data_IF_669896848665
#
_entry.id   IF_669896848665
#
_cell.length_a   1.000
_cell.length_b   1.000
_cell.length_c   1.000
_cell.angle_alpha   90.00
_cell.angle_beta   90.00
_cell.angle_gamma   90.00
#
_symmetry.space_group_name_H-M   'P 1'
#
loop_
_entity.id
_entity.type
_entity.pdbx_description
1 polymer ?
#
# COMPACT_ATOMS: atom_id res chain seq x y z
N UNK A 1 -0.20 -5.68 10.79
CA UNK A 1 -0.71 -6.70 9.90
C UNK A 1 0.28 -7.39 9.36
N UNK A 2 1.98 -7.01 9.65
CA UNK A 2 3.06 -8.07 9.47
C UNK A 2 2.83 -8.54 10.32
N UNK A 3 2.89 -8.67 11.79
CA UNK A 3 2.81 -10.26 12.86
C UNK A 3 1.92 -11.03 12.20
N UNK A 4 0.48 -10.79 12.10
CA UNK A 4 -0.49 -11.98 11.73
C UNK A 4 -0.44 -12.43 10.14
N UNK A 5 -0.02 -12.33 9.12
CA UNK A 5 0.35 -12.63 7.66
C UNK A 5 1.24 -13.56 7.79
N UNK A 6 1.11 -14.62 7.59
CA UNK A 6 2.07 -15.61 7.05
C UNK A 6 3.31 -15.08 6.21
N UNK A 7 4.51 -15.40 5.82
CA UNK A 7 5.31 -15.37 4.92
C UNK A 7 4.94 -15.39 3.54
N UNK A 8 4.90 -14.75 2.49
CA UNK A 8 3.83 -14.63 1.07
C UNK A 8 2.51 -14.29 1.56
N UNK A 9 2.21 -13.79 2.51
CA UNK A 9 0.91 -13.30 3.06
C UNK A 9 0.42 -12.22 1.85
N UNK A 10 -0.86 -12.15 1.67
CA UNK A 10 -1.53 -11.24 1.23
C UNK A 10 -2.11 -10.18 1.91
N UNK A 11 -2.31 -9.18 2.25
CA UNK A 11 -3.28 -7.43 2.63
C UNK A 11 -3.63 -7.21 1.51
N UNK A 12 -5.57 -7.09 1.76
CA UNK A 12 -6.33 -6.62 0.91
C UNK A 12 -6.77 -5.19 1.38
N UNK A 13 -6.95 -4.16 0.88
CA UNK A 13 -7.73 -3.06 1.87
C UNK A 13 -8.56 -2.54 1.07
N UNK A 14 -9.36 -2.32 1.23
CA UNK A 14 -10.74 -1.30 1.13
C UNK A 14 -10.30 0.06 1.41
N UNK A 15 -9.43 0.96 0.64
CA UNK A 15 -9.17 2.22 0.91
C UNK A 15 -10.48 3.23 1.22
N UNK A 16 -10.58 3.85 2.07
CA UNK A 16 -11.98 5.10 1.88
C UNK A 16 -11.15 6.05 1.60
N UNK A 17 -11.12 7.26 0.87
CA UNK A 17 -9.71 8.41 0.35
C UNK A 17 -10.56 9.32 0.39
N UNK A 18 -11.51 9.82 1.42
CA UNK A 18 -12.47 11.33 1.50
C UNK A 18 -11.16 12.21 1.25
N UNK A 19 -11.86 13.25 0.80
CA UNK A 19 -11.15 15.05 0.54
C UNK A 19 -11.98 16.22 1.63
N UNK A 20 -10.76 16.85 1.68
CA UNK A 20 -11.49 17.87 2.30
C UNK A 20 -12.66 17.84 3.75
N UNK A 21 -12.45 16.56 4.54
CA UNK A 21 -12.03 16.71 6.11
C UNK A 21 -11.01 17.20 6.78
N UNK A 22 -11.86 18.67 7.38
CA UNK A 22 -10.82 18.64 8.46
C UNK A 22 -10.33 18.10 10.02
N UNK A 23 -11.16 16.98 10.05
CA UNK A 23 -10.92 16.13 11.36
C UNK A 23 -11.59 15.22 11.00
N UNK A 24 -11.36 14.54 12.01
CA UNK A 24 -11.73 12.43 12.19
C UNK A 24 -12.35 11.78 13.45
N UNK A 25 -12.76 10.84 13.49
CA UNK A 25 -12.65 10.11 12.40
C UNK A 25 -14.29 9.94 11.11
N UNK A 26 -14.13 9.75 10.33
CA UNK A 26 -12.93 9.37 9.61
C UNK A 26 -11.96 10.24 9.16
N UNK A 27 -10.68 10.04 8.60
CA UNK A 27 -10.03 11.13 8.82
C UNK A 27 -9.38 10.98 7.44
N UNK A 28 -8.72 12.01 6.86
CA UNK A 28 -8.36 12.06 5.33
C UNK A 28 -7.13 11.20 5.54
N UNK A 29 -7.02 10.43 4.20
CA UNK A 29 -6.34 9.16 3.79
C UNK A 29 -5.51 9.77 2.37
N UNK A 30 -4.57 9.17 1.61
CA UNK A 30 -4.21 8.88 0.24
C UNK A 30 -3.45 7.77 0.14
N UNK A 31 -3.62 7.16 -1.03
CA UNK A 31 -3.07 5.89 -1.43
C UNK A 31 -1.19 5.69 -0.59
N UNK A 32 -0.62 7.26 -0.94
CA UNK A 32 0.62 7.56 -0.58
C UNK A 32 0.67 7.43 1.10
N UNK A 33 -0.14 7.37 1.55
CA UNK A 33 -0.08 7.19 3.31
C UNK A 33 -0.28 5.73 3.75
N UNK A 34 -0.70 4.68 2.99
CA UNK A 34 -0.47 3.81 3.35
C UNK A 34 0.63 3.20 2.62
N UNK A 35 1.11 3.60 1.19
CA UNK A 35 2.73 2.95 1.19
C UNK A 35 3.80 3.52 2.15
N UNK A 36 3.55 5.13 2.82
CA UNK A 36 4.65 5.11 3.52
C UNK A 36 4.67 4.41 4.88
N UNK A 37 3.83 3.74 5.48
CA UNK A 37 3.26 2.51 6.34
C UNK A 37 3.77 1.08 6.11
N UNK A 38 3.04 0.64 5.04
CA UNK A 38 3.36 -0.85 4.58
C UNK A 38 4.55 -1.19 3.64
N UNK A 39 5.09 -0.15 3.12
CA UNK A 39 6.45 -0.31 2.15
C UNK A 39 7.61 -0.87 3.36
N UNK A 40 8.13 0.08 4.40
CA UNK A 40 8.97 -0.08 5.61
C UNK A 40 8.64 -1.82 6.28
N UNK A 41 7.55 -2.07 5.93
CA UNK A 41 7.16 -3.59 6.59
C UNK A 41 7.33 -4.75 5.39
N UNK A 42 7.60 -4.09 4.55
CA UNK A 42 8.04 -5.47 3.43
C UNK A 42 6.44 -5.71 2.41
N UNK A 43 5.83 -4.85 2.75
CA UNK A 43 4.51 -4.45 1.67
C UNK A 43 4.48 -4.13 0.71
N UNK A 44 4.46 -4.69 -0.70
CA UNK A 44 4.82 -4.16 -2.15
C UNK A 44 3.05 -4.37 -2.48
N UNK A 45 3.23 -2.69 -2.99
CA UNK A 45 1.34 -3.18 -3.81
C UNK A 45 1.66 -3.97 -4.90
N UNK A 46 0.63 -4.85 -5.44
CA UNK A 46 0.92 -5.81 -6.22
C UNK A 46 -0.19 -5.09 -7.49
N UNK A 47 -1.90 -4.60 -7.08
CA UNK A 47 -2.56 -3.79 -8.08
C UNK A 47 -3.38 -2.72 -7.10
N UNK A 48 -3.89 -1.76 -7.86
CA UNK A 48 -4.43 -0.66 -7.24
C UNK A 48 -5.86 -0.72 -8.33
N UNK A 49 -6.91 -0.13 -7.60
CA UNK A 49 -8.17 -0.35 -8.42
C UNK A 49 -9.60 0.57 -7.69
N UNK A 50 -9.94 1.01 -8.62
CA UNK A 50 -10.82 1.73 -8.42
C UNK A 50 -12.24 0.91 -7.96
N UNK A 51 -13.25 1.27 -6.80
CA UNK A 51 -14.16 0.48 -6.82
C UNK A 51 -15.51 0.60 -7.23
N UNK A 52 -15.71 0.14 -8.41
CA UNK A 52 -16.96 0.32 -9.19
C UNK A 52 -18.23 0.39 -8.49
N UNK A 53 -18.68 -0.83 -7.42
CA UNK A 53 -19.21 -1.13 -7.19
C UNK A 53 -19.49 -0.42 -5.75
N UNK A 54 -19.05 0.76 -5.26
CA UNK A 54 -19.10 1.29 -4.46
C UNK A 54 -20.72 1.84 -4.66
N UNK A 55 -20.95 1.86 -3.11
CA UNK A 55 -22.42 2.40 -2.42
C UNK A 55 -22.32 3.71 -3.11
N UNK A 56 -23.37 4.57 -3.23
CA UNK A 56 -23.61 5.96 -3.63
C UNK A 56 -22.85 6.77 -3.00
N UNK A 57 -22.63 7.02 -1.62
CA UNK A 57 -22.33 7.80 -0.28
C UNK A 57 -20.50 7.79 -0.60
N UNK A 58 -20.06 6.68 -1.41
CA UNK A 58 -18.58 6.33 -1.13
C UNK A 58 -17.91 6.10 -2.57
N UNK A 59 -18.73 6.21 -3.55
CA UNK A 59 -18.28 5.78 -5.09
C UNK A 59 -17.26 7.63 -5.12
N UNK A 60 -16.35 6.59 -5.61
CA UNK A 60 -15.12 7.96 -6.13
C UNK A 60 -14.30 8.19 -5.08
N UNK A 61 -14.32 7.49 -3.95
CA UNK A 61 -13.83 8.00 -2.70
C UNK A 61 -13.25 6.46 -2.19
N UNK A 62 -13.33 5.07 -2.80
CA UNK A 62 -12.70 4.15 -2.54
C UNK A 62 -11.70 3.24 -3.46
N UNK A 63 -10.48 2.83 -2.78
CA UNK A 63 -9.77 1.74 -3.90
C UNK A 63 -9.85 0.94 -3.07
N UNK A 64 -9.62 -0.36 -4.12
CA UNK A 64 -9.56 -1.41 -3.65
C UNK A 64 -7.94 -1.71 -3.88
N UNK A 65 -7.12 -2.28 -3.38
CA UNK A 65 -5.72 -2.59 -3.61
C UNK A 65 -5.07 -3.70 -2.60
N UNK A 66 -3.97 -4.68 -3.34
CA UNK A 66 -3.19 -5.92 -3.12
C UNK A 66 -2.06 -5.86 -2.53
N UNK A 67 -1.86 -6.25 -1.90
CA UNK A 67 -0.31 -5.88 -0.99
C UNK A 67 0.62 -7.26 -0.95
N UNK A 68 1.36 -7.22 -1.39
CA UNK A 68 2.25 -9.01 -0.96
C UNK A 68 3.23 -8.45 0.08
N UNK A 69 3.12 -9.49 1.35
CA UNK A 69 4.25 -9.47 2.16
C UNK A 69 5.70 -10.11 1.03
N UNK A 70 6.39 -9.10 1.29
CA UNK A 70 7.96 -10.08 0.68
C UNK A 70 8.15 -10.77 2.00
N UNK A 71 9.02 -12.08 1.82
CA UNK A 71 9.74 -12.72 2.49
C UNK A 71 10.59 -12.00 2.88
N UNK A 72 10.80 -11.79 4.35
CA UNK A 72 12.28 -11.11 5.09
C UNK A 72 13.18 -11.76 4.26
N UNK A 73 14.10 -11.26 3.06
CA UNK A 73 15.01 -11.90 2.49
C UNK A 73 15.36 -11.35 1.13
N UNK A 74 14.14 -10.68 0.38
CA UNK A 74 14.06 -9.97 -0.95
C UNK A 74 14.84 -8.55 -0.34
N UNK A 75 16.00 -8.18 -0.21
CA UNK A 75 17.01 -6.85 -0.30
C UNK A 75 16.56 -6.65 -1.94
N UNK A 76 16.23 -5.12 -1.97
CA UNK A 76 16.37 -4.74 -3.14
C UNK A 76 17.26 -4.57 -3.49
N UNK A 77 17.95 -5.19 -4.64
CA UNK A 77 18.84 -4.93 -5.52
C UNK A 77 19.42 -3.41 -5.90
N UNK A 78 19.82 -2.86 -5.18
CA UNK A 78 20.25 -1.38 -5.67
C UNK A 78 21.85 -2.40 -6.71
N UNK A 79 21.21 -1.54 -7.85
CA UNK A 79 22.60 -1.51 -8.63
C UNK A 79 23.34 -1.17 -8.03
N UNK A 80 24.65 -1.82 -7.36
CA UNK A 80 25.99 -1.59 -7.61
C UNK A 80 26.84 -1.18 -8.74
N UNK A 81 27.05 0.21 -9.10
CA UNK A 81 27.66 0.74 -9.99
C UNK A 81 28.93 0.02 -9.42
N UNK A 82 29.42 0.08 -10.63
CA UNK A 82 31.15 -0.79 -9.99
C UNK A 82 31.87 0.06 -10.72
N UNK A 83 32.49 1.06 -9.46
CA UNK A 83 33.91 1.58 -9.06
C UNK A 83 35.28 0.80 -9.96
N UNK A 84 34.63 1.16 -11.26
CA UNK A 84 36.20 0.64 -12.06
C UNK A 84 37.02 1.94 -12.46
N UNK A 85 38.24 2.45 -11.73
CA UNK A 85 39.27 2.82 -12.21
C UNK A 85 39.58 3.63 -13.14
N UNK A 86 39.83 4.61 -12.84
CA UNK A 86 40.98 5.64 -13.35
C UNK A 86 41.27 7.31 -13.13
#
# INVERSE_FOLDING_TARGET
>A
MEELLRPDGELITLMYLPQDQDSGPPYNTTVHDYEEVLNPLGFVIQSIEDNDVAVEPRKGLEKIARWKKTAAGAETSTSDVPSDNL
#
